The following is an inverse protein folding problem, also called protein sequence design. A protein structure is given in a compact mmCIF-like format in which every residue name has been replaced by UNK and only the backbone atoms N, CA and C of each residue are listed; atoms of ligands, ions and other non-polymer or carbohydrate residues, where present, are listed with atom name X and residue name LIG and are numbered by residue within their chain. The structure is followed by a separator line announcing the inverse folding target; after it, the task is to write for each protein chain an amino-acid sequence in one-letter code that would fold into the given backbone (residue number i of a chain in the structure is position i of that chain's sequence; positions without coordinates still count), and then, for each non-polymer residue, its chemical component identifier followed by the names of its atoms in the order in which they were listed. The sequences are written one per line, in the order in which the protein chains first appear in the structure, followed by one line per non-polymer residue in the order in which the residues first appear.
data_IF_050906084896
#
_entry.id   IF_050906084896
#
_cell.length_a   1.000
_cell.length_b   1.000
_cell.length_c   1.000
_cell.angle_alpha   90.00
_cell.angle_beta   90.00
_cell.angle_gamma   90.00
#
_symmetry.space_group_name_H-M   'P 1'
#
loop_
_entity.id
_entity.type
_entity.pdbx_description
1 polymer ?
#
# COMPACT_ATOMS: atom_id res chain seq x y z
N UNK A 1 4.54 8.24 9.93
CA UNK A 1 5.41 7.99 8.50
C UNK A 1 5.15 6.70 8.06
N UNK A 2 4.71 6.29 7.02
CA UNK A 2 4.65 4.94 6.23
C UNK A 2 5.86 4.66 5.43
N UNK A 3 6.13 3.58 4.70
CA UNK A 3 6.96 3.82 3.55
C UNK A 3 6.94 1.86 2.67
N UNK A 4 6.90 1.81 1.72
CA UNK A 4 7.05 0.34 1.24
C UNK A 4 8.59 0.21 0.14
N UNK A 5 9.75 -0.62 0.62
CA UNK A 5 10.56 -0.53 0.28
C UNK A 5 11.71 -1.87 0.32
N UNK A 6 10.79 -2.94 -0.21
CA UNK A 6 11.63 -4.23 -0.07
C UNK A 6 12.79 -4.30 -0.62
N UNK A 7 13.63 -5.59 -0.35
CA UNK A 7 14.71 -5.62 -0.67
C UNK A 7 14.89 -6.40 -2.20
N UNK A 8 16.14 -6.24 -2.33
CA UNK A 8 16.63 -6.59 -4.29
C UNK A 8 15.93 -7.74 -4.96
N UNK A 9 15.59 -7.33 -6.24
CA UNK A 9 14.69 -8.58 -6.65
C UNK A 9 15.28 -10.09 -6.25
N UNK A 10 16.53 -10.00 -5.94
CA UNK A 10 17.10 -11.34 -5.97
C UNK A 10 16.62 -12.18 -5.03
N UNK A 11 15.94 -10.95 -3.97
CA UNK A 11 15.98 -12.03 -2.55
C UNK A 11 14.42 -12.80 -2.61
N UNK A 12 13.50 -12.30 -3.35
CA UNK A 12 12.20 -12.82 -3.42
C UNK A 12 11.32 -12.65 -1.88
N UNK A 13 11.14 -11.15 -1.63
CA UNK A 13 11.32 -10.59 -0.43
C UNK A 13 9.85 -10.07 -0.88
N UNK A 14 8.88 -10.11 0.40
CA UNK A 14 7.42 -9.53 0.16
C UNK A 14 7.54 -8.70 1.37
N UNK A 15 6.66 -7.66 1.45
CA UNK A 15 6.49 -6.13 2.28
C UNK A 15 5.04 -6.34 2.71
N UNK A 16 4.73 -6.49 3.43
CA UNK A 16 3.69 -5.92 4.24
C UNK A 16 3.49 -4.70 5.16
N UNK A 17 2.84 -3.46 4.96
CA UNK A 17 3.28 -2.18 5.77
C UNK A 17 1.41 -2.27 6.40
N UNK A 18 1.48 -1.95 7.09
CA UNK A 18 0.13 -1.84 7.96
C UNK A 18 0.35 -0.28 8.16
N UNK A 19 -0.87 -0.01 7.42
CA UNK A 19 -1.35 1.60 7.58
C UNK A 19 -2.06 2.27 8.62
N UNK A 20 -2.22 1.54 9.57
CA UNK A 20 -2.88 2.27 11.11
C UNK A 20 -1.36 2.43 11.85
N UNK A 21 -0.59 1.47 11.52
CA UNK A 21 0.75 2.16 12.43
C UNK A 21 1.93 2.86 11.49
N UNK A 22 1.80 2.49 10.50
CA UNK A 22 3.18 2.34 9.75
C UNK A 22 4.24 1.64 9.90
N UNK A 23 3.97 0.85 10.33
CA UNK A 23 4.99 -0.54 10.26
C UNK A 23 5.00 -1.22 9.32
N UNK A 24 6.44 -1.74 8.81
CA UNK A 24 6.52 -3.15 8.15
C UNK A 24 7.56 -4.12 8.50
N UNK A 25 7.10 -5.37 7.93
CA UNK A 25 7.46 -6.49 8.15
C UNK A 25 8.02 -7.20 6.91
N UNK A 26 8.98 -7.73 6.68
CA UNK A 26 9.35 -8.56 5.73
C UNK A 26 8.70 -9.70 5.96
N UNK A 27 8.49 -10.63 4.83
CA UNK A 27 7.97 -11.93 4.77
C UNK A 27 8.18 -12.57 3.83
N UNK A 28 9.03 -13.56 4.38
CA UNK A 28 9.77 -14.50 3.16
C UNK A 28 8.67 -15.24 3.12
N UNK A 29 8.61 -15.81 1.88
CA UNK A 29 7.46 -17.18 1.12
C UNK A 29 8.17 -18.37 1.39
N UNK A 30 8.14 -19.31 2.58
CA UNK A 30 8.59 -20.40 2.61
C UNK A 30 7.87 -21.04 1.78
N UNK A 31 8.60 -21.84 0.82
CA UNK A 31 8.08 -23.07 -0.15
C UNK A 31 6.93 -22.36 -1.07
N UNK A 32 7.30 -21.99 -2.62
CA UNK A 32 6.60 -21.59 -3.93
C UNK A 32 5.05 -21.42 -3.93
N UNK A 33 4.43 -21.69 -2.87
CA UNK A 33 2.86 -21.50 -2.65
C UNK A 33 2.86 -19.85 -2.51
N UNK A 34 2.82 -18.91 -3.44
CA UNK A 34 2.71 -17.50 -3.18
C UNK A 34 1.81 -17.00 -1.53
N UNK A 35 1.74 -16.67 -0.71
CA UNK A 35 0.71 -16.76 0.46
C UNK A 35 -0.73 -15.99 -0.26
N UNK A 36 -1.73 -16.62 -0.70
CA UNK A 36 -2.85 -15.85 -0.31
C UNK A 36 -3.13 -15.73 1.10
N UNK A 37 -2.21 -16.33 2.01
CA UNK A 37 -2.80 -16.52 3.04
C UNK A 37 -1.67 -15.67 4.52
N UNK A 38 -1.35 -14.88 3.30
CA UNK A 38 -0.79 -13.83 4.93
C UNK A 38 -1.57 -13.22 6.08
N UNK A 39 -1.63 -13.64 6.77
CA UNK A 39 -3.15 -12.95 7.89
C UNK A 39 -2.72 -11.67 8.06
N UNK A 40 -3.17 -10.36 7.34
CA UNK A 40 -2.95 -9.17 7.85
C UNK A 40 -3.73 -9.07 8.60
N UNK A 41 -2.81 -8.34 9.99
CA UNK A 41 -3.23 -7.52 11.09
C UNK A 41 -4.58 -6.34 10.87
N UNK A 42 -4.90 -6.22 9.70
CA UNK A 42 -5.98 -4.77 9.28
C UNK A 42 -5.79 -4.47 8.02
N UNK A 43 -5.59 -2.78 7.71
CA UNK A 43 -5.49 -2.50 6.48
C UNK A 43 -4.29 -2.56 6.16
N UNK A 44 -3.68 -3.50 5.58
CA UNK A 44 -2.38 -4.31 5.32
C UNK A 44 -2.16 -3.69 3.34
N UNK A 45 -1.24 -3.11 3.11
CA UNK A 45 0.03 -3.51 1.69
C UNK A 45 0.61 -4.20 1.38
N UNK A 46 0.27 -5.53 0.69
CA UNK A 46 1.43 -6.23 0.36
C UNK A 46 2.49 -5.72 -1.19
N UNK A 47 3.28 -5.63 -0.22
CA UNK A 47 3.71 -5.54 -1.97
C UNK A 47 5.38 -6.61 -2.05
N UNK A 48 5.26 -7.09 -3.50
CA UNK A 48 6.41 -7.87 -4.19
C UNK A 48 6.96 -8.19 -4.84
N UNK A 49 7.77 -8.85 -5.59
CA UNK A 49 7.72 -9.15 -6.71
C UNK A 49 7.70 -10.79 -7.49
N UNK A 50 8.00 -10.38 -8.52
CA UNK A 50 7.40 -11.75 -9.87
C UNK A 50 8.35 -11.65 -10.90
N UNK A 51 9.83 -12.07 -10.46
CA UNK A 51 10.78 -11.71 -12.41
C UNK A 51 11.13 -10.34 -11.87
N UNK A 52 11.34 -9.73 -11.05
CA UNK A 52 11.77 -8.37 -10.45
C UNK A 52 10.44 -7.18 -11.62
N UNK A 53 9.07 -8.04 -11.96
CA UNK A 53 8.00 -6.83 -11.60
C UNK A 53 7.64 -6.81 -10.24
N UNK A 54 7.63 -5.76 -9.91
CA UNK A 54 7.00 -5.25 -8.51
C UNK A 54 6.00 -5.03 -8.23
N UNK A 55 4.79 -5.76 -7.32
CA UNK A 55 3.39 -5.43 -7.38
C UNK A 55 3.05 -4.93 -5.97
N UNK A 56 1.66 -4.35 -5.91
CA UNK A 56 1.67 -3.35 -5.05
C UNK A 56 0.06 -3.85 -4.77
N UNK A 57 -0.75 -4.62 -3.83
CA UNK A 57 -2.37 -4.78 -3.68
C UNK A 57 -2.48 -4.77 -2.27
N UNK A 58 -3.98 -4.44 -1.76
CA UNK A 58 -4.19 -4.20 -0.55
C UNK A 58 -4.74 -5.80 -0.27
N UNK A 59 -4.78 -6.42 1.29
CA UNK A 59 -4.65 -8.09 1.25
C UNK A 59 -6.01 -7.79 1.23
N UNK A 60 -7.01 -9.41 1.13
CA UNK A 60 -7.76 -9.29 1.03
C UNK A 60 -9.15 -8.96 1.94
N UNK A 61 -8.54 -9.02 3.18
CA UNK A 61 -9.28 -8.43 4.67
C UNK A 61 -9.42 -7.07 4.49
N UNK A 62 -8.52 -6.39 3.97
CA UNK A 62 -8.48 -4.65 4.27
C UNK A 62 -8.94 -4.36 3.09
N UNK A 63 -9.69 -2.91 3.33
CA UNK A 63 -10.96 -1.97 3.00
C UNK A 63 -9.53 -0.85 2.11
N UNK A 64 -8.83 -0.96 1.82
CA UNK A 64 -7.63 0.13 0.94
C UNK A 64 -8.04 0.79 -0.05
N UNK A 65 -8.30 1.80 -0.34
CA UNK A 65 -8.12 2.31 -1.97
C UNK A 65 -7.37 3.58 -2.08
N UNK A 66 -7.96 4.11 -3.41
CA UNK A 66 -6.38 5.48 -3.46
C UNK A 66 -7.61 7.00 -3.47
N UNK A 67 -7.55 7.59 -2.56
CA UNK A 67 -7.56 9.21 -2.47
C UNK A 67 -7.02 10.02 -3.81
N UNK A 68 -7.36 10.39 -4.72
CA UNK A 68 -7.15 10.77 -5.79
C UNK A 68 -6.21 12.43 -5.33
N UNK A 69 -4.88 12.68 -6.20
CA UNK A 69 -4.46 14.03 -5.84
C UNK A 69 -5.50 15.36 -6.35
N UNK A 70 -4.75 16.12 -5.32
CA UNK A 70 -6.38 17.33 -4.94
C UNK A 70 -7.52 17.27 -4.68
N UNK A 71 -8.37 16.02 -4.50
CA UNK A 71 -9.02 15.81 -4.06
C UNK A 71 -8.88 16.55 -2.09
N UNK A 72 -9.94 16.83 -1.42
CA UNK A 72 -9.70 17.55 -0.03
C UNK A 72 -9.31 15.84 0.70
N UNK A 73 -8.52 15.97 1.77
CA UNK A 73 -7.86 15.53 2.48
C UNK A 73 -9.17 15.68 3.84
N UNK A 74 -9.85 14.66 3.88
CA UNK A 74 -10.90 14.87 4.90
C UNK A 74 -11.24 13.13 5.24
N UNK A 75 -12.08 13.31 6.74
CA UNK A 75 -12.36 11.92 6.96
C UNK A 75 -13.21 11.10 6.13
N UNK A 76 -14.44 11.67 5.41
CA UNK A 76 -15.74 11.56 4.38
C UNK A 76 -14.37 10.88 3.53
N UNK A 77 -13.58 11.78 2.77
CA UNK A 77 -13.34 11.78 1.36
C UNK A 77 -12.46 10.17 1.81
N UNK A 78 -11.46 10.20 2.49
CA UNK A 78 -10.99 9.18 2.32
C UNK A 78 -11.68 7.83 3.18
N UNK A 79 -12.41 8.19 3.87
CA UNK A 79 -13.64 6.98 4.35
C UNK A 79 -14.05 6.35 2.44
N UNK A 80 -14.93 7.14 1.80
CA UNK A 80 -15.32 7.19 0.45
C UNK A 80 -14.50 6.35 -0.57
N UNK A 81 -12.79 7.04 -0.81
CA UNK A 81 -11.79 6.21 -1.03
C UNK A 81 -11.82 4.51 -0.54
N UNK A 82 -11.75 4.56 0.77
CA UNK A 82 -10.93 3.08 1.12
C UNK A 82 -12.09 2.12 0.59
N UNK A 83 -13.40 2.65 0.26
CA UNK A 83 -14.70 1.53 -0.05
C UNK A 83 -14.38 1.15 -1.64
N UNK A 84 -13.46 2.40 -2.37
CA UNK A 84 -13.40 1.81 -3.86
C UNK A 84 -12.62 0.98 -4.00
N UNK A 85 -11.51 0.11 -3.00
CA UNK A 85 -10.55 -0.98 -3.46
C UNK A 85 -9.30 -0.43 -4.13
N UNK A 86 -8.05 -1.06 -3.77
CA UNK A 86 -7.11 -1.16 -4.27
C UNK A 86 -6.63 -2.85 -5.01
N UNK A 87 -7.37 -2.86 -6.44
CA UNK A 87 -6.84 -3.89 -6.96
C UNK A 87 -5.58 -4.04 -7.29
N UNK A 88 -4.21 -5.09 -7.37
CA UNK A 88 -2.82 -5.16 -7.71
C UNK A 88 -2.47 -3.77 -8.90
N UNK A 89 -1.40 -3.32 -8.60
CA UNK A 89 -0.66 -2.04 -9.22
C UNK A 89 0.55 -2.72 -9.54
N UNK A 90 1.08 -2.68 -10.35
CA UNK A 90 2.81 -2.80 -10.99
C UNK A 90 3.00 -1.58 -11.14
N UNK A 91 4.57 -1.98 -10.24
CA UNK A 91 5.11 -0.68 -9.50
C UNK A 91 6.50 -0.35 -10.43
N UNK A 92 6.55 -1.28 -11.37
CA UNK A 92 7.90 -0.97 -12.19
C UNK A 92 7.11 -0.20 -13.61
N UNK A 93 5.79 0.06 -13.86
CA UNK A 93 5.48 0.79 -15.06
C UNK A 93 4.81 1.80 -14.96
N UNK A 94 5.36 3.06 -15.04
CA UNK A 94 4.75 4.30 -14.92
C UNK A 94 3.17 4.62 -14.90
N UNK A 95 3.21 4.21 -16.26
CA UNK A 95 1.48 4.60 -16.83
C UNK A 95 0.51 3.46 -15.73
N UNK A 96 0.98 2.40 -15.72
CA UNK A 96 0.06 1.72 -14.91
C UNK A 96 0.01 1.82 -13.34
N UNK A 97 0.81 2.80 -12.79
CA UNK A 97 0.89 3.69 -11.49
C UNK A 97 -0.08 4.56 -11.75
N UNK A 98 -0.11 5.59 -12.50
CA UNK A 98 -0.65 6.97 -13.01
C UNK A 98 -2.00 6.41 -13.45
N UNK A 99 -2.68 5.03 -13.66
CA UNK A 99 -3.86 4.93 -14.47
C UNK A 99 -4.39 4.65 -13.13
N UNK A 100 -3.89 3.84 -12.17
CA UNK A 100 -4.66 3.46 -10.83
C UNK A 100 -4.48 4.56 -9.67
N UNK A 101 -3.81 5.86 -9.91
CA UNK A 101 -3.91 7.18 -9.27
C UNK A 101 -2.56 7.42 -8.30
N UNK A 102 -1.55 6.34 -8.36
CA UNK A 102 -0.60 5.97 -7.65
C UNK A 102 0.43 7.22 -7.88
N UNK A 103 0.21 8.27 -7.26
CA UNK A 103 0.78 9.92 -7.60
C UNK A 103 1.41 10.20 -6.75
N UNK A 104 2.47 10.87 -6.59
CA UNK A 104 3.02 11.71 -5.59
C UNK A 104 2.05 12.98 -5.53
N UNK A 105 1.62 12.74 -4.00
CA UNK A 105 0.54 14.32 -3.39
C UNK A 105 -1.33 13.41 -3.53
N UNK A 106 -1.57 12.16 -3.96
CA UNK A 106 -2.18 11.07 -3.73
C UNK A 106 -2.40 10.47 -2.17
N UNK A 107 -3.12 9.92 -1.73
CA UNK A 107 -2.99 9.10 -0.39
C UNK A 107 -4.08 7.73 -0.55
N UNK A 108 -3.32 6.91 -0.10
CA UNK A 108 -3.63 5.67 0.37
C UNK A 108 -4.61 5.89 1.42
N UNK A 109 -6.08 5.02 1.78
CA UNK A 109 -6.96 5.49 2.16
C UNK A 109 -7.38 4.21 2.93
N UNK A 110 -7.79 3.81 4.44
CA UNK A 110 -8.02 2.46 4.75
C UNK A 110 -9.04 2.77 5.60
N UNK A 111 -10.42 2.04 5.98
CA UNK A 111 -11.08 1.95 7.15
C UNK A 111 -10.25 0.38 7.62
N UNK A 112 -9.85 0.50 8.83
CA UNK A 112 -9.20 -0.21 9.81
C UNK A 112 -10.53 -1.18 10.53
N UNK A 113 -9.94 -2.46 10.76
CA UNK A 113 -10.61 -3.52 11.83
C UNK A 113 -10.90 -3.01 12.97
N UNK A 114 -10.49 -1.62 13.72
CA UNK A 114 -10.87 -0.97 14.92
C UNK A 114 -12.17 -0.12 14.57
N UNK A 115 -12.68 0.00 12.91
CA UNK A 115 -13.16 0.92 12.87
C UNK A 115 -12.77 3.18 12.61
N UNK A 116 -11.11 2.92 12.63
CA UNK A 116 -10.42 4.00 12.75
C UNK A 116 -9.90 4.03 11.06
N UNK A 117 -9.52 5.34 10.96
CA UNK A 117 -9.65 5.35 9.37
C UNK A 117 -8.42 6.00 9.34
N UNK A 118 -7.14 5.15 8.36
CA UNK A 118 -6.16 5.98 7.96
C UNK A 118 -5.83 6.60 6.49
N UNK A 119 -5.25 7.35 6.79
CA UNK A 119 -4.44 8.20 5.74
C UNK A 119 -3.47 8.32 5.10
N UNK A 120 -2.51 7.25 3.87
CA UNK A 120 -0.82 7.68 4.04
C UNK A 120 -0.62 8.36 2.75
N UNK A 121 -0.12 9.52 2.82
CA UNK A 121 0.15 10.79 1.82
C UNK A 121 1.34 9.85 1.21
N UNK A 122 1.12 10.24 0.26
CA UNK A 122 2.63 9.50 -0.96
C UNK A 122 3.23 10.97 -1.06
N UNK A 123 4.50 11.14 -0.39
CA UNK A 123 5.31 12.32 -0.96
C UNK A 123 6.20 11.72 -1.34
N UNK A 124 6.65 10.53 -1.69
CA UNK A 124 7.68 9.94 -2.81
C UNK A 124 7.78 9.09 -3.49
N UNK A 125 7.60 8.66 -4.50
CA UNK A 125 7.69 7.40 -5.46
C UNK A 125 9.10 7.58 -6.06
N UNK A 126 9.89 6.41 -5.75
CA UNK A 126 10.93 6.25 -6.88
C UNK A 126 10.97 4.63 -7.84
N UNK A 127 11.91 4.34 -8.39
CA UNK A 127 12.17 2.97 -8.99
C UNK A 127 11.42 2.93 -10.12
N UNK A 128 11.98 2.15 -11.33
CA UNK A 128 10.94 1.77 -12.42
C UNK A 128 11.57 0.63 -12.56
N UNK A 129 11.33 -0.48 -14.22
CA UNK A 129 12.02 -1.44 -14.74
C UNK A 129 13.31 -1.80 -14.62
N UNK A 130 13.31 -2.77 -14.04
CA UNK A 130 15.22 -2.67 -13.34
C UNK A 130 15.91 -1.82 -11.98
N UNK A 131 14.64 -0.99 -11.32
CA UNK A 131 14.79 -0.70 -10.41
C UNK A 131 13.82 -1.02 -9.22
N UNK A 132 14.45 -1.12 -7.81
CA UNK A 132 13.62 -1.41 -6.91
C UNK A 132 12.74 0.02 -6.56
N UNK A 133 11.38 -0.02 -6.69
CA UNK A 133 10.25 0.80 -6.71
C UNK A 133 9.77 0.98 -5.18
N UNK A 134 10.20 2.07 -4.95
CA UNK A 134 10.03 2.43 -3.29
C UNK A 134 8.42 3.18 -3.35
N UNK A 135 7.87 3.86 -2.14
CA UNK A 135 6.37 4.47 -1.90
C UNK A 135 6.66 4.78 -0.39
N UNK A 136 7.03 6.14 -0.23
CA UNK A 136 7.08 6.64 0.93
C UNK A 136 6.24 8.08 1.33
N UNK A 137 6.01 8.38 2.51
CA UNK A 137 5.40 9.81 3.01
C UNK A 137 4.71 9.49 4.24
N UNK A 138 3.70 10.73 4.43
CA UNK A 138 3.14 10.86 5.90
C UNK A 138 1.99 9.91 6.27
N UNK A 139 2.10 9.32 7.39
CA UNK A 139 0.56 8.90 7.91
C UNK A 139 -0.46 9.72 8.96
N UNK A 140 -1.57 9.60 8.58
CA UNK A 140 -2.22 10.37 9.39
C UNK A 140 -3.33 9.01 9.79
N UNK A 141 -3.65 9.43 10.98
CA UNK A 141 -4.61 8.37 11.86
C UNK A 141 -5.90 9.19 12.22
N UNK A 142 -6.85 8.64 11.84
CA UNK A 142 -7.93 9.02 12.48
C UNK A 142 -8.82 8.28 13.38
N UNK A 143 -8.58 8.04 15.00
CA UNK A 143 -9.28 7.09 15.75
C UNK A 143 -10.14 7.37 16.03
N UNK A 144 -11.12 5.87 15.72
CA UNK A 144 -12.53 6.15 16.45
C UNK A 144 -12.40 6.60 17.99
N UNK A 145 -13.17 8.03 18.37
CA UNK A 145 -13.27 8.44 19.31
C UNK A 145 -14.28 7.13 20.17
N UNK A 146 -13.79 7.23 21.65
CA UNK A 146 -14.40 6.19 22.50
C UNK A 146 -15.39 5.96 22.65
#
# INVERSE_FOLDING_TARGET
MFGITPGQCTNFEEQLTDLDTGQSRIVVPQNVTRPTEVEAGGAELLYWNESCDYRLRAMPQATVGILRKGTPRSFASCKAAANTGLGPVNMTRIADREARGLVVGASFCSVTDRGAIAMAVIEHIAGSYGDDPTVTGTLYVWSKTP
#
